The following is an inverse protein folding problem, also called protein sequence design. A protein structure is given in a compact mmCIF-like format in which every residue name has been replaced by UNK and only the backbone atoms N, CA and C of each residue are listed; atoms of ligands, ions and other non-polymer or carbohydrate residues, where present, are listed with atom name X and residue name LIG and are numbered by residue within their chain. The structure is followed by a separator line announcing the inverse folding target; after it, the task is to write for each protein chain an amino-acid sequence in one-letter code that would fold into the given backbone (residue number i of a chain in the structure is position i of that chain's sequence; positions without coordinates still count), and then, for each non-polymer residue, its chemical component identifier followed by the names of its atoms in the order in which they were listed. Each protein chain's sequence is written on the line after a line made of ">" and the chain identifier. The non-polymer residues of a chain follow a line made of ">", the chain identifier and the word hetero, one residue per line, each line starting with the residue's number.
data_IF_179029111188
#
_entry.id   IF_179029111188
#
_cell.length_a   1.000
_cell.length_b   1.000
_cell.length_c   1.000
_cell.angle_alpha   90.00
_cell.angle_beta   90.00
_cell.angle_gamma   90.00
#
_symmetry.space_group_name_H-M   'P 1'
#
loop_
_entity.id
_entity.type
_entity.pdbx_description
1 polymer ?
#
# COMPACT_ATOMS: atom_id res chain seq x y z
N UNK A 1 -6.44 1.76 18.54
CA UNK A 1 -4.67 1.03 19.32
C UNK A 1 -3.74 1.17 17.71
N UNK A 2 -2.81 2.38 18.15
CA UNK A 2 -1.81 2.71 16.75
C UNK A 2 -0.98 1.13 16.46
N UNK A 3 -0.86 0.63 15.61
CA UNK A 3 -0.69 -0.59 14.90
C UNK A 3 1.16 -0.77 14.90
N UNK A 4 1.91 -0.64 15.72
CA UNK A 4 3.16 -0.41 15.73
C UNK A 4 4.13 -1.35 15.21
N UNK A 5 5.13 -1.60 14.89
CA UNK A 5 6.42 -2.60 14.61
C UNK A 5 6.61 -3.54 15.32
N UNK A 6 6.52 -2.64 17.24
CA UNK A 6 6.87 -3.26 17.96
C UNK A 6 5.95 -4.12 19.22
N UNK A 7 4.34 -4.19 18.63
CA UNK A 7 3.64 -5.08 18.88
C UNK A 7 3.47 -6.17 18.31
N UNK A 8 4.29 -6.27 16.65
CA UNK A 8 3.88 -7.58 15.99
C UNK A 8 4.62 -8.50 16.56
N UNK A 9 4.05 -9.29 16.95
CA UNK A 9 4.41 -10.95 17.62
C UNK A 9 5.20 -11.37 16.18
N UNK A 10 6.45 -11.52 15.79
CA UNK A 10 7.30 -12.27 15.27
C UNK A 10 7.14 -13.56 14.87
N UNK A 11 7.19 -14.04 16.44
CA UNK A 11 7.39 -15.55 16.86
C UNK A 11 5.92 -16.32 16.82
N UNK A 12 4.72 -15.75 16.68
CA UNK A 12 3.48 -16.38 15.70
C UNK A 12 3.13 -16.32 14.32
N UNK A 13 4.27 -15.91 13.44
CA UNK A 13 4.49 -15.68 12.22
C UNK A 13 5.28 -15.84 11.80
N UNK A 14 5.97 -17.37 11.59
CA UNK A 14 7.65 -17.43 11.67
C UNK A 14 7.82 -17.55 10.31
N UNK A 15 7.00 -17.58 8.73
CA UNK A 15 7.28 -17.74 7.44
C UNK A 15 7.56 -16.11 7.60
N UNK A 16 7.23 -14.57 8.68
CA UNK A 16 7.69 -13.97 8.12
C UNK A 16 9.26 -13.38 8.39
N UNK A 17 9.67 -13.09 7.47
CA UNK A 17 11.15 -12.59 7.49
C UNK A 17 11.29 -11.34 8.34
N UNK A 18 12.05 -11.71 9.54
CA UNK A 18 11.68 -10.13 10.89
C UNK A 18 12.72 -9.34 10.25
N UNK A 19 14.26 -9.55 9.60
CA UNK A 19 15.13 -8.98 8.99
C UNK A 19 14.74 -8.06 7.82
N UNK A 20 13.93 -8.78 7.18
CA UNK A 20 13.70 -7.68 6.05
C UNK A 20 12.30 -6.61 6.64
N UNK A 21 11.79 -6.82 7.08
CA UNK A 21 11.01 -6.27 7.87
C UNK A 21 11.25 -4.90 8.49
N UNK A 22 12.78 -5.09 9.19
CA UNK A 22 13.22 -4.15 9.70
C UNK A 22 13.85 -3.15 8.94
N UNK A 23 14.41 -3.73 8.04
CA UNK A 23 14.89 -3.13 6.72
C UNK A 23 14.14 -2.35 5.81
N UNK A 24 13.11 -2.53 6.09
CA UNK A 24 11.56 -1.27 5.29
C UNK A 24 11.68 -0.62 5.89
N UNK A 25 11.93 -0.86 7.64
CA UNK A 25 11.58 -0.01 8.60
C UNK A 25 11.90 1.34 8.54
N UNK A 26 13.37 0.71 7.34
CA UNK A 26 14.45 2.12 7.38
C UNK A 26 13.97 3.32 6.25
N UNK A 27 13.02 2.77 5.70
CA UNK A 27 12.34 3.47 4.11
C UNK A 27 13.85 3.69 3.20
N UNK A 28 14.46 2.96 3.79
CA UNK A 28 15.30 3.05 2.24
C UNK A 28 14.63 3.00 0.88
N UNK A 29 13.84 2.24 0.97
CA UNK A 29 13.15 1.65 -0.56
C UNK A 29 12.46 2.88 -1.07
N UNK A 30 11.80 3.57 -0.18
CA UNK A 30 10.97 4.62 -0.65
C UNK A 30 12.05 5.68 -1.70
N UNK A 31 13.06 6.29 -0.87
CA UNK A 31 14.25 7.09 -1.21
C UNK A 31 14.19 6.52 -3.11
N UNK A 32 14.42 5.28 -3.13
CA UNK A 32 14.86 4.59 -4.53
C UNK A 32 13.77 3.97 -5.40
N UNK A 33 12.34 4.99 -4.95
CA UNK A 33 10.99 4.81 -5.67
C UNK A 33 10.69 3.06 -5.83
N UNK A 34 11.03 1.84 -4.96
CA UNK A 34 11.20 0.96 -5.04
C UNK A 34 9.69 0.59 -4.61
N UNK A 35 9.26 -0.44 -4.33
CA UNK A 35 7.77 -0.72 -4.34
C UNK A 35 7.99 -2.36 -3.25
N UNK A 36 7.35 -2.33 -2.22
CA UNK A 36 7.17 -4.12 -1.28
C UNK A 36 5.59 -4.40 -1.43
N UNK A 37 5.90 -5.40 -1.44
CA UNK A 37 4.28 -6.62 -1.56
C UNK A 37 4.43 -7.61 -0.78
N UNK A 38 3.40 -7.42 0.02
CA UNK A 38 3.80 -8.17 1.73
C UNK A 38 2.13 -9.49 0.92
N UNK A 39 2.72 -10.53 0.76
CA UNK A 39 1.71 -11.69 0.12
C UNK A 39 1.88 -12.78 1.18
N UNK A 40 0.62 -13.65 1.47
CA UNK A 40 0.09 -14.79 2.41
C UNK A 40 -1.26 -14.82 2.07
N UNK A 41 -1.87 -15.82 3.42
CA UNK A 41 -3.20 -15.98 3.97
C UNK A 41 -3.63 -14.81 4.57
N UNK A 42 -4.73 -14.95 4.78
CA UNK A 42 -5.30 -14.06 5.35
C UNK A 42 -5.17 -14.50 7.27
N UNK A 43 -5.05 -13.19 7.71
CA UNK A 43 -4.77 -13.59 9.57
C UNK A 43 -3.58 -13.54 9.44
N UNK A 44 -1.92 -13.27 8.58
CA UNK A 44 -0.82 -13.32 9.14
C UNK A 44 -0.44 -11.86 9.51
N UNK A 45 -1.12 -11.17 9.38
CA UNK A 45 -0.48 -9.62 9.79
C UNK A 45 0.15 -8.52 8.64
N UNK A 46 -0.83 -9.30 7.03
CA UNK A 46 0.15 -7.85 6.21
C UNK A 46 -0.78 -6.48 6.60
N UNK A 47 -1.50 -6.18 6.82
CA UNK A 47 -2.26 -5.16 6.72
C UNK A 47 -1.48 -4.24 8.31
N UNK A 48 -1.58 -5.25 9.26
CA UNK A 48 -0.62 -4.83 10.65
C UNK A 48 0.40 -4.38 10.08
N UNK A 49 1.68 -5.50 9.49
CA UNK A 49 2.77 -4.96 9.00
C UNK A 49 2.92 -3.45 8.06
N UNK A 50 1.86 -3.46 7.38
CA UNK A 50 2.07 -2.76 6.22
C UNK A 50 1.83 -0.96 6.59
N UNK A 51 0.51 -0.97 7.87
CA UNK A 51 0.48 0.12 9.09
C UNK A 51 1.17 0.33 9.58
N UNK A 52 2.26 -0.19 10.49
CA UNK A 52 3.23 -0.39 11.20
C UNK A 52 4.63 0.62 10.46
N UNK A 53 4.86 -0.13 8.99
CA UNK A 53 5.61 0.54 7.74
C UNK A 53 5.74 1.82 7.64
N UNK A 54 4.01 2.10 6.85
CA UNK A 54 3.25 3.71 7.35
C UNK A 54 3.52 4.43 8.17
N UNK A 55 3.39 4.32 9.49
CA UNK A 55 3.65 4.80 10.44
C UNK A 55 5.03 5.41 10.97
N UNK A 56 5.99 3.82 10.76
CA UNK A 56 7.14 4.34 10.70
C UNK A 56 7.79 5.78 9.78
N UNK A 57 7.46 5.44 8.22
CA UNK A 57 7.67 6.37 7.37
C UNK A 57 7.14 7.65 7.74
N UNK A 58 5.64 7.52 8.30
CA UNK A 58 5.51 9.05 8.64
C UNK A 58 6.44 9.69 9.65
N UNK A 59 6.84 8.82 10.88
CA UNK A 59 8.01 9.59 11.75
C UNK A 59 9.05 9.82 10.83
N UNK A 60 9.33 9.48 9.96
CA UNK A 60 10.88 10.33 9.61
C UNK A 60 10.53 10.92 8.66
N UNK A 61 8.97 11.89 7.99
CA UNK A 61 8.61 12.90 7.90
C UNK A 61 8.41 12.51 6.03
N UNK A 62 8.08 11.05 5.76
CA UNK A 62 7.58 11.35 5.00
C UNK A 62 5.85 11.18 4.58
N UNK A 63 5.16 11.75 3.15
CA UNK A 63 3.86 11.85 3.28
C UNK A 63 3.02 10.33 2.74
N UNK A 64 2.61 10.08 3.87
CA UNK A 64 2.04 8.64 3.47
C UNK A 64 0.66 8.83 3.22
N UNK A 65 -0.28 7.88 2.44
CA UNK A 65 -1.51 7.69 2.49
C UNK A 65 -1.90 5.86 2.53
N UNK A 66 -3.18 5.94 3.12
CA UNK A 66 -3.65 4.20 2.90
C UNK A 66 -4.96 4.43 2.50
N UNK A 67 -4.93 3.51 1.81
CA UNK A 67 -6.39 2.82 0.83
C UNK A 67 -6.61 1.31 0.56
N UNK A 68 -8.07 0.81 0.92
CA UNK A 68 -8.00 -0.37 0.79
C UNK A 68 -8.29 -0.24 -0.81
N UNK A 69 -8.21 -1.00 -1.44
CA UNK A 69 -8.09 -1.11 -3.26
C UNK A 69 -9.14 -1.13 -4.03
N UNK A 70 -10.43 -1.57 -3.08
CA UNK A 70 -11.77 -1.14 -3.03
C UNK A 70 -12.43 0.40 -3.06
N UNK A 71 -11.87 1.08 -2.15
CA UNK A 71 -11.82 1.92 -1.61
C UNK A 71 -10.90 2.99 -2.65
N UNK A 72 -10.54 3.15 -3.20
CA UNK A 72 -9.50 3.81 -4.35
C UNK A 72 -9.99 3.64 -5.21
N UNK A 73 -10.80 2.01 -5.81
CA UNK A 73 -11.89 2.51 -7.00
C UNK A 73 -12.32 2.74 -6.90
N UNK A 74 -13.42 2.93 -5.77
CA UNK A 74 -14.62 4.04 -5.75
C UNK A 74 -14.36 4.86 -5.40
N UNK A 75 -13.01 5.81 -5.11
CA UNK A 75 -12.60 7.06 -5.30
C UNK A 75 -12.22 7.38 -6.92
N UNK A 76 -11.78 6.88 -7.72
CA UNK A 76 -11.58 7.18 -9.08
C UNK A 76 -12.85 6.67 -9.71
N UNK A 77 -13.69 5.87 -9.04
CA UNK A 77 -14.93 6.57 -10.33
C UNK A 77 -15.75 7.43 -9.47
N UNK A 78 -15.84 7.84 -8.40
CA UNK A 78 -16.81 9.51 -8.31
C UNK A 78 -15.66 10.73 -8.78
N UNK A 79 -14.44 10.13 -8.66
CA UNK A 79 -14.25 11.31 -9.03
C UNK A 79 -13.62 11.62 -10.62
N UNK A 80 -14.50 10.51 -11.29
CA UNK A 80 -14.61 11.13 -12.55
C UNK A 80 -16.15 11.44 -12.64
N UNK A 81 -17.22 11.11 -12.52
CA UNK A 81 -18.26 10.99 -12.32
C UNK A 81 -18.81 12.88 -12.23
N UNK A 82 -17.86 13.09 -10.65
CA UNK A 82 -17.21 14.48 -10.60
C UNK A 82 -16.80 15.16 -11.21
N UNK A 83 -15.88 15.02 -11.61
CA UNK A 83 -14.84 15.73 -13.03
C UNK A 83 -13.65 16.37 -12.12
N UNK A 84 -13.37 15.27 -11.13
CA UNK A 84 -12.42 15.59 -10.16
C UNK A 84 -11.42 14.94 -10.59
N UNK A 85 -11.32 14.02 -10.97
CA UNK A 85 -9.70 13.52 -11.15
C UNK A 85 -8.74 13.92 -11.62
N UNK A 86 -7.98 14.86 -12.54
CA UNK A 86 -6.55 15.58 -12.13
C UNK A 86 -6.48 15.82 -10.68
N UNK A 87 -7.70 16.20 -9.91
CA UNK A 87 -7.24 16.77 -8.42
C UNK A 87 -6.75 15.68 -7.59
N UNK A 88 -7.48 14.01 -7.62
CA UNK A 88 -7.05 12.83 -6.89
C UNK A 88 -5.69 12.66 -7.38
N UNK A 89 -5.17 12.76 -8.95
CA UNK A 89 -4.23 12.31 -9.30
C UNK A 89 -2.79 13.23 -8.85
N UNK A 90 -3.16 14.16 -8.95
CA UNK A 90 -2.07 15.21 -8.08
C UNK A 90 -1.57 15.02 -7.15
N UNK A 91 -3.13 14.85 -5.81
CA UNK A 91 -3.00 14.06 -4.34
C UNK A 91 -1.86 12.80 -4.30
N UNK A 92 -2.36 11.92 -5.27
CA UNK A 92 -1.61 10.40 -5.21
C UNK A 92 0.13 11.19 -5.63
N UNK A 93 0.46 12.01 -6.64
CA UNK A 93 1.82 12.25 -6.94
C UNK A 93 2.69 13.08 -5.88
N UNK A 94 1.57 13.57 -4.82
CA UNK A 94 1.89 14.65 -4.15
C UNK A 94 2.63 13.71 -2.58
N UNK A 95 2.14 12.50 -2.60
CA UNK A 95 2.86 11.14 -1.84
C UNK A 95 4.25 10.96 -2.21
N UNK A 96 5.12 10.77 -0.83
CA UNK A 96 6.01 9.67 -0.96
C UNK A 96 5.80 8.13 -0.60
N UNK A 97 4.85 7.74 -0.16
CA UNK A 97 4.64 6.48 -0.21
C UNK A 97 2.69 5.87 0.10
N UNK A 98 2.41 5.45 -0.93
CA UNK A 98 1.02 4.95 -0.55
C UNK A 98 0.93 3.56 -0.17
N UNK A 99 -0.01 2.80 0.37
CA UNK A 99 -0.13 1.77 1.13
C UNK A 99 -1.43 1.42 0.31
N UNK A 100 -1.46 0.35 -0.44
CA UNK A 100 -2.74 -0.48 -1.12
C UNK A 100 -3.04 -1.84 -0.19
N UNK A 101 -4.14 -1.38 0.43
CA UNK A 101 -4.26 -2.55 0.98
C UNK A 101 -5.68 -3.86 0.69
N UNK A 102 -4.97 -4.89 0.66
CA UNK A 102 -6.41 -5.95 0.23
C UNK A 102 -6.68 -6.37 -1.42
N UNK A 103 -5.49 -5.97 -1.89
CA UNK A 103 -5.52 -5.95 -3.68
C UNK A 103 -6.40 -6.99 -4.40
N UNK A 104 -6.23 -8.20 -3.64
CA UNK A 104 -6.66 -9.49 -3.98
C UNK A 104 -8.24 -9.72 -3.85
N UNK A 105 -9.08 -8.77 -3.38
CA UNK A 105 -10.51 -8.50 -2.96
C UNK A 105 -11.06 -7.96 -4.02
N UNK A 106 -10.84 -6.93 -4.71
CA UNK A 106 -11.44 -6.05 -5.35
C UNK A 106 -12.06 -6.42 -6.97
N UNK A 107 -13.59 -6.78 -6.53
CA UNK A 107 -14.06 -7.23 -8.06
C UNK A 107 -12.94 -7.00 -9.59
N UNK A 108 -12.79 -7.97 -10.41
CA UNK A 108 -12.23 -8.11 -10.88
C UNK A 108 -13.06 -7.83 -12.38
N UNK A 109 -14.19 -6.75 -11.93
CA UNK A 109 -14.45 -5.68 -12.76
C UNK A 109 -13.76 -5.07 -14.01
N UNK A 110 -13.68 -5.49 -15.13
CA UNK A 110 -12.93 -4.69 -15.90
C UNK A 110 -12.82 -3.43 -15.65
N UNK A 111 -13.60 -2.51 -15.32
CA UNK A 111 -13.25 -1.22 -14.96
C UNK A 111 -13.01 -0.55 -13.62
N UNK A 112 -12.80 -1.70 -12.79
CA UNK A 112 -12.09 -1.37 -11.54
C UNK A 112 -10.29 -2.01 -11.73
N UNK A 113 -10.69 -2.84 -12.52
CA UNK A 113 -8.83 -3.24 -13.31
C UNK A 113 -8.56 -1.79 -13.94
N UNK A 114 -9.34 -1.33 -14.66
CA UNK A 114 -8.73 -0.04 -15.36
C UNK A 114 -8.18 0.53 -14.68
N UNK A 115 -9.05 1.11 -13.59
CA UNK A 115 -8.98 2.29 -12.30
C UNK A 115 -7.27 2.33 -11.81
N UNK A 116 -6.82 0.72 -10.95
CA UNK A 116 -5.98 -0.06 -10.46
C UNK A 116 -5.30 0.36 -11.25
N UNK A 117 -5.14 -0.19 -12.33
CA UNK A 117 -3.86 0.01 -13.70
C UNK A 117 -3.95 1.49 -13.80
N UNK A 118 -4.40 2.32 -13.97
CA UNK A 118 -4.03 3.59 -14.56
C UNK A 118 -3.29 4.24 -12.97
N UNK A 119 -3.81 3.81 -11.74
CA UNK A 119 -3.37 4.12 -10.64
C UNK A 119 -1.94 3.74 -10.18
N UNK A 120 -1.62 2.59 -10.77
CA UNK A 120 -0.17 1.93 -10.45
C UNK A 120 0.51 2.79 -11.66
N UNK A 121 0.39 2.61 -12.56
CA UNK A 121 1.10 3.58 -14.16
C UNK A 121 1.60 5.23 -13.62
N UNK A 122 0.55 5.87 -12.42
CA UNK A 122 0.84 6.91 -12.03
C UNK A 122 1.83 7.05 -11.09
N UNK A 123 2.23 6.41 -10.41
CA UNK A 123 2.70 6.19 -8.93
C UNK A 123 4.39 5.40 -9.88
N UNK A 124 4.53 5.25 -10.93
CA UNK A 124 5.72 4.43 -11.54
C UNK A 124 6.70 5.32 -11.45
N UNK A 125 7.64 4.68 -10.53
CA UNK A 125 9.10 5.94 -10.51
C UNK A 125 8.66 7.37 -9.69
N UNK A 126 7.22 7.63 -9.20
CA UNK A 126 7.24 8.74 -8.66
C UNK A 126 6.99 8.36 -7.42
N UNK A 127 6.27 7.49 -7.05
CA UNK A 127 5.64 7.50 -5.47
C UNK A 127 6.16 5.72 -5.54
N UNK A 128 6.26 5.36 -4.08
CA UNK A 128 7.06 4.44 -3.69
C UNK A 128 5.57 3.47 -2.89
N UNK A 129 4.99 2.33 -3.36
CA UNK A 129 3.96 1.77 -2.68
C UNK A 129 4.43 0.27 -2.05
N UNK A 130 3.22 0.17 -0.47
CA UNK A 130 3.21 -1.09 -0.13
C UNK A 130 1.86 -1.55 0.09
N UNK A 131 1.91 -2.79 -1.26
CA UNK A 131 0.76 -3.38 -1.13
C UNK A 131 0.46 -4.77 -0.48
N UNK A 132 -0.87 -5.09 -0.13
CA UNK A 132 -1.47 -6.55 0.46
C UNK A 132 -1.81 -7.31 -0.19
N UNK A 133 -1.92 -8.19 -0.18
CA UNK A 133 -2.17 -9.38 -1.08
C UNK A 133 -2.75 -11.06 -0.22
N UNK A 134 -3.76 -11.37 -0.65
CA UNK A 134 -4.03 -13.32 -0.44
C UNK A 134 -3.62 -13.96 -1.96
N UNK A 135 -3.74 -12.89 -3.12
CA UNK A 135 -2.98 -13.52 -4.32
C UNK A 135 -1.70 -13.97 -4.19
N UNK A 136 -1.35 -15.67 -4.76
CA UNK A 136 0.28 -16.07 -4.59
C UNK A 136 0.82 -15.00 -6.37
N UNK A 137 1.86 -14.59 -5.74
CA UNK A 137 2.60 -14.13 -6.97
C UNK A 137 2.60 -15.19 -8.20
N UNK A 138 2.42 -15.16 -9.39
CA UNK A 138 2.49 -16.33 -10.55
C UNK A 138 4.26 -16.30 -10.83
#
# INVERSE_FOLDING_TARGET
>A
MIKELDSFDFAAVPQINKKQIIDLSMCEFADRRGNSVLTGPPGVGKTHLAIALGHEACRRGYNVRFFTAAGLVNMYVEAREEKTILKLEKQICACDLIIIDELGYVPFTRVGAEHLFGFFSQCYEQTSLIVTTNLPFG
#
